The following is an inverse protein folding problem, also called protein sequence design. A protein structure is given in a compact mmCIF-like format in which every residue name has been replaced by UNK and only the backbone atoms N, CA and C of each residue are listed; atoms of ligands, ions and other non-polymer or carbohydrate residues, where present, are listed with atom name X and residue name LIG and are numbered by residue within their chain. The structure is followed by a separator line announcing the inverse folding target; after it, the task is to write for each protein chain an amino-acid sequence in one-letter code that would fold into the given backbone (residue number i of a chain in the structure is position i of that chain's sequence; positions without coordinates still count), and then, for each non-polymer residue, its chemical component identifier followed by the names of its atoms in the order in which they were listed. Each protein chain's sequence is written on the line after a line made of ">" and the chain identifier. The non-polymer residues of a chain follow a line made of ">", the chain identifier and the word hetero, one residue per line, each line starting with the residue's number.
data_IF_388633692135
#
_entry.id   IF_388633692135
#
_cell.length_a   1.000
_cell.length_b   1.000
_cell.length_c   1.000
_cell.angle_alpha   90.00
_cell.angle_beta   90.00
_cell.angle_gamma   90.00
#
_symmetry.space_group_name_H-M   'P 1'
#
loop_
_entity.id
_entity.type
_entity.pdbx_description
1 polymer ?
#
# COMPACT_ATOMS: atom_id res chain seq x y z
N UNK A 1 -47.89 27.75 45.99
CA UNK A 1 -48.20 27.79 43.91
C UNK A 1 -46.64 27.34 43.32
N UNK A 2 -46.64 26.27 42.57
CA UNK A 2 -45.48 25.77 42.33
C UNK A 2 -45.14 25.59 40.90
N UNK A 3 -44.74 26.72 40.58
CA UNK A 3 -44.36 26.92 38.88
C UNK A 3 -43.70 26.04 38.36
N UNK A 4 -43.88 24.59 38.34
CA UNK A 4 -43.04 23.69 37.27
C UNK A 4 -43.17 23.81 35.94
N UNK A 5 -43.40 24.65 35.17
CA UNK A 5 -43.39 25.34 33.85
C UNK A 5 -42.06 25.84 33.59
N UNK A 6 -40.91 25.77 33.25
CA UNK A 6 -40.01 26.48 32.08
C UNK A 6 -38.28 25.96 32.41
N UNK A 7 -38.15 24.80 33.43
CA UNK A 7 -37.15 24.20 33.28
C UNK A 7 -36.40 23.47 32.30
N UNK A 8 -36.14 24.66 30.57
CA UNK A 8 -35.72 23.47 29.32
C UNK A 8 -34.52 22.62 29.74
N UNK A 9 -33.54 22.61 31.07
CA UNK A 9 -32.77 22.07 30.72
C UNK A 9 -32.64 20.15 31.21
N UNK A 10 -33.33 20.12 29.72
CA UNK A 10 -32.72 18.33 29.71
C UNK A 10 -31.72 17.96 30.44
N UNK A 11 -31.86 16.55 31.03
CA UNK A 11 -30.60 15.83 32.18
C UNK A 11 -29.88 15.80 31.26
N UNK A 12 -28.52 15.22 31.31
CA UNK A 12 -27.50 15.05 30.58
C UNK A 12 -28.01 13.02 30.27
N UNK A 13 -28.55 12.89 30.94
CA UNK A 13 -29.23 11.51 30.18
C UNK A 13 -30.01 11.08 29.31
N UNK A 14 -30.81 11.97 29.07
CA UNK A 14 -31.63 12.27 28.45
C UNK A 14 -31.52 13.33 27.12
N UNK A 15 -30.80 14.26 27.08
CA UNK A 15 -29.88 14.48 25.55
C UNK A 15 -29.46 13.73 25.30
N UNK A 16 -28.90 12.51 26.02
CA UNK A 16 -27.71 11.42 25.57
C UNK A 16 -28.42 10.65 24.00
N UNK A 17 -29.69 10.19 25.08
CA UNK A 17 -30.63 9.20 24.49
C UNK A 17 -31.70 10.35 23.42
N UNK A 18 -31.40 11.18 23.21
CA UNK A 18 -32.65 12.10 22.15
C UNK A 18 -31.08 11.96 21.10
N UNK A 19 -29.92 12.05 21.64
CA UNK A 19 -28.96 12.03 20.26
C UNK A 19 -29.11 10.94 19.65
N UNK A 20 -28.89 10.09 20.69
CA UNK A 20 -28.92 8.52 20.23
C UNK A 20 -29.92 8.37 19.26
N UNK A 21 -30.80 7.85 19.57
CA UNK A 21 -32.52 8.18 18.71
C UNK A 21 -32.63 9.05 17.49
N UNK A 22 -32.68 10.22 17.39
CA UNK A 22 -31.87 11.18 15.99
C UNK A 22 -30.42 11.02 15.56
N UNK A 23 -29.72 10.10 16.04
CA UNK A 23 -28.66 10.10 15.13
C UNK A 23 -28.35 8.61 14.40
N UNK A 24 -29.28 7.89 15.41
CA UNK A 24 -28.76 6.02 14.97
C UNK A 24 -29.34 5.65 13.46
N UNK A 25 -30.80 6.81 13.29
CA UNK A 25 -31.99 6.18 11.84
C UNK A 25 -31.04 6.62 10.59
N UNK A 26 -30.57 8.20 10.64
CA UNK A 26 -29.92 8.52 9.24
C UNK A 26 -28.37 7.88 9.31
N UNK A 27 -27.55 7.85 10.23
CA UNK A 27 -26.47 6.68 10.24
C UNK A 27 -26.74 5.50 9.38
N UNK A 28 -27.71 4.95 10.32
CA UNK A 28 -27.51 3.20 9.84
C UNK A 28 -28.32 3.32 8.27
N UNK A 29 -29.01 4.16 7.69
CA UNK A 29 -29.50 4.45 6.59
C UNK A 29 -28.27 5.10 5.81
N UNK A 30 -27.81 6.04 6.20
CA UNK A 30 -26.31 6.31 5.41
C UNK A 30 -25.40 4.89 4.39
N UNK A 31 -25.00 4.30 6.05
CA UNK A 31 -24.00 2.84 6.19
C UNK A 31 -25.00 1.72 5.09
N UNK A 32 -26.13 2.20 5.30
CA UNK A 32 -26.73 1.11 3.95
C UNK A 32 -26.44 1.29 2.39
N UNK A 33 -26.79 2.77 2.53
CA UNK A 33 -26.64 3.28 1.32
C UNK A 33 -25.60 3.21 0.56
N UNK A 34 -24.32 3.26 1.13
CA UNK A 34 -22.95 2.88 0.67
C UNK A 34 -22.52 1.53 0.63
N UNK A 35 -23.08 0.80 1.69
CA UNK A 35 -22.51 -0.67 1.39
C UNK A 35 -23.49 -1.22 0.11
N UNK A 36 -24.96 -1.04 -0.42
CA UNK A 36 -25.16 -1.02 -1.56
C UNK A 36 -24.33 -0.62 -2.89
N UNK A 37 -24.42 0.82 -2.72
CA UNK A 37 -23.26 1.47 -3.99
C UNK A 37 -22.14 0.62 -3.99
N UNK A 38 -21.35 0.51 -3.21
CA UNK A 38 -19.74 -0.48 -3.11
C UNK A 38 -20.06 -1.96 -4.10
N UNK A 39 -21.22 -2.57 -3.33
CA UNK A 39 -21.77 -3.92 -3.61
C UNK A 39 -22.28 -3.95 -4.74
N UNK A 40 -22.90 -3.13 -5.80
CA UNK A 40 -23.60 -2.83 -7.03
C UNK A 40 -22.30 -2.56 -8.06
N UNK A 41 -21.47 -1.26 -7.26
CA UNK A 41 -20.27 -0.81 -8.10
C UNK A 41 -19.14 -1.81 -8.33
N UNK A 42 -18.76 -2.76 -7.47
CA UNK A 42 -17.94 -4.04 -7.86
C UNK A 42 -18.36 -4.82 -7.95
N UNK A 43 -19.57 -5.41 -8.76
CA UNK A 43 -20.63 -6.74 -9.25
C UNK A 43 -20.44 -6.40 -10.93
N UNK A 44 -20.42 -4.61 -10.91
CA UNK A 44 -20.29 -4.34 -12.35
C UNK A 44 -19.29 -4.13 -13.16
N UNK A 45 -17.97 -4.58 -12.69
CA UNK A 45 -16.43 -4.23 -12.84
C UNK A 45 -16.44 -5.54 -13.98
N UNK A 46 -16.00 -5.12 -15.34
CA UNK A 46 -15.52 -6.50 -16.13
C UNK A 46 -14.04 -6.89 -15.62
N UNK A 47 -14.16 -7.81 -15.74
CA UNK A 47 -12.74 -8.81 -15.68
C UNK A 47 -11.61 -7.90 -16.49
N UNK A 48 -10.66 -7.22 -15.69
CA UNK A 48 -9.76 -6.62 -16.28
C UNK A 48 -9.11 -7.69 -17.34
N UNK A 49 -9.26 -7.68 -18.83
CA UNK A 49 -8.25 -7.83 -19.83
C UNK A 49 -6.95 -8.23 -19.57
N UNK A 50 -6.78 -10.14 -19.85
CA UNK A 50 -5.54 -10.67 -19.26
C UNK A 50 -4.29 -9.82 -19.99
N UNK A 51 -3.48 -9.40 -18.89
CA UNK A 51 -1.83 -8.36 -19.54
C UNK A 51 -0.90 -9.58 -19.96
N UNK A 52 -0.83 -9.82 -21.83
CA UNK A 52 -0.27 -10.31 -22.16
C UNK A 52 1.04 -9.64 -21.65
N UNK A 53 2.08 -9.91 -20.70
CA UNK A 53 3.38 -9.07 -20.61
C UNK A 53 4.39 -10.10 -21.53
N UNK A 54 4.95 -9.43 -23.07
CA UNK A 54 5.43 -9.70 -24.28
C UNK A 54 6.81 -9.42 -23.72
N UNK A 55 7.54 -10.69 -22.77
CA UNK A 55 8.43 -10.81 -22.64
C UNK A 55 9.39 -10.65 -24.26
N UNK A 56 10.68 -9.29 -24.23
CA UNK A 56 11.49 -9.28 -25.41
C UNK A 56 12.32 -9.90 -25.04
N UNK A 57 12.65 -11.54 -26.50
CA UNK A 57 13.94 -12.07 -26.78
C UNK A 57 15.39 -11.42 -26.32
N UNK A 58 15.70 -9.67 -26.53
CA UNK A 58 16.48 -9.14 -26.05
C UNK A 58 16.52 -8.56 -24.49
N UNK A 59 15.75 -9.27 -24.07
CA UNK A 59 16.11 -8.48 -22.23
C UNK A 59 17.19 -10.03 -21.49
N UNK A 60 18.05 -8.81 -20.93
CA UNK A 60 19.03 -9.61 -20.39
C UNK A 60 18.75 -10.98 -19.36
N UNK A 61 17.69 -11.07 -19.03
CA UNK A 61 17.11 -12.66 -17.55
C UNK A 61 16.68 -13.76 -19.37
N UNK A 62 16.41 -13.76 -20.30
CA UNK A 62 17.05 -14.63 -21.19
C UNK A 62 17.96 -15.61 -21.40
N UNK A 63 18.93 -14.60 -20.99
CA UNK A 63 20.43 -15.80 -21.61
C UNK A 63 21.07 -16.36 -19.86
N UNK A 64 19.77 -15.86 -19.21
CA UNK A 64 20.51 -16.60 -18.01
C UNK A 64 19.69 -18.14 -17.84
N UNK A 65 18.62 -18.69 -18.48
CA UNK A 65 17.97 -19.83 -18.38
C UNK A 65 18.83 -21.11 -19.52
N UNK A 66 19.40 -20.61 -20.27
CA UNK A 66 19.54 -21.60 -21.29
C UNK A 66 21.21 -21.87 -21.18
N UNK A 67 22.22 -21.85 -19.78
CA UNK A 67 23.16 -22.34 -19.27
C UNK A 67 22.92 -23.23 -18.28
N UNK A 68 22.44 -24.32 -18.63
CA UNK A 68 22.06 -25.42 -17.97
C UNK A 68 21.31 -26.84 -18.68
N UNK A 69 22.16 -27.34 -19.76
CA UNK A 69 21.83 -28.13 -20.63
C UNK A 69 22.89 -29.01 -20.40
N UNK A 70 24.05 -29.51 -19.41
CA UNK A 70 24.49 -31.00 -19.38
C UNK A 70 24.06 -32.19 -19.05
N UNK A 71 23.08 -32.87 -20.08
CA UNK A 71 23.01 -34.14 -19.97
C UNK A 71 22.10 -35.15 -19.40
N UNK A 72 22.04 -36.47 -19.34
CA UNK A 72 21.24 -37.79 -18.79
C UNK A 72 19.54 -37.81 -18.12
N UNK A 73 18.68 -37.72 -18.75
CA UNK A 73 17.66 -39.07 -18.52
C UNK A 73 18.43 -40.29 -17.63
N UNK A 74 17.41 -40.43 -16.75
CA UNK A 74 16.10 -41.59 -16.74
C UNK A 74 15.52 -41.18 -15.65
N UNK A 75 13.95 -41.61 -15.89
CA UNK A 75 12.93 -42.52 -15.06
C UNK A 75 12.08 -41.73 -13.69
N UNK A 76 10.84 -41.46 -14.39
CA UNK A 76 9.11 -41.65 -13.39
C UNK A 76 9.69 -41.80 -11.54
N UNK A 77 8.82 -41.43 -10.74
CA UNK A 77 7.21 -40.35 -10.70
C UNK A 77 7.47 -40.04 -9.70
N UNK A 78 6.39 -38.47 -9.71
CA UNK A 78 5.80 -37.96 -8.53
C UNK A 78 5.56 -38.43 -6.89
N UNK A 79 5.84 -37.93 -6.16
CA UNK A 79 5.34 -36.92 -4.60
C UNK A 79 5.77 -35.92 -4.05
N UNK A 80 4.55 -35.54 -3.49
CA UNK A 80 4.49 -34.85 -2.42
C UNK A 80 5.75 -33.86 -2.49
N UNK A 81 4.57 -32.39 -1.69
CA UNK A 81 5.12 -31.82 -0.60
C UNK A 81 6.07 -31.07 -0.28
N UNK A 82 5.71 -29.24 -0.04
CA UNK A 82 5.94 -28.63 1.22
C UNK A 82 7.75 -28.42 1.24
N UNK A 83 8.46 -27.14 1.40
CA UNK A 83 8.05 -26.58 2.61
C UNK A 83 9.41 -25.46 2.22
N UNK A 84 8.77 -24.33 3.25
CA UNK A 84 9.44 -22.96 3.23
C UNK A 84 10.58 -22.07 2.40
N UNK A 85 9.83 -20.93 2.60
CA UNK A 85 9.95 -19.49 3.03
C UNK A 85 11.93 -19.46 2.89
N UNK A 86 12.43 -18.13 2.06
CA UNK A 86 13.81 -17.63 1.78
C UNK A 86 13.93 -16.41 1.49
N UNK A 87 13.59 -15.03 0.52
CA UNK A 87 13.98 -14.84 -0.43
C UNK A 87 15.35 -14.59 -0.55
N UNK A 88 15.57 -14.57 -1.51
CA UNK A 88 17.56 -14.31 -1.86
C UNK A 88 17.89 -12.82 -1.65
N UNK A 89 18.22 -12.36 -0.73
CA UNK A 89 19.16 -11.29 -0.58
C UNK A 89 20.69 -11.37 -1.33
N UNK A 90 20.50 -11.00 -2.81
CA UNK A 90 21.53 -10.67 -3.10
C UNK A 90 21.83 -9.10 -3.29
N UNK A 91 23.02 -9.19 -2.63
CA UNK A 91 23.71 -8.21 -2.06
C UNK A 91 24.98 -7.74 -3.43
N UNK A 92 25.17 -6.95 -4.17
CA UNK A 92 25.87 -6.67 -5.17
C UNK A 92 26.76 -5.81 -4.53
N UNK A 93 27.25 -5.75 -3.88
CA UNK A 93 28.36 -4.88 -3.14
C UNK A 93 29.22 -4.27 -4.62
N UNK A 94 29.50 -3.05 -5.08
CA UNK A 94 30.45 -2.54 -5.82
C UNK A 94 31.45 -1.20 -5.30
N UNK A 95 32.29 -1.28 -4.77
CA UNK A 95 33.01 -0.05 -3.83
C UNK A 95 33.29 1.32 -5.12
N UNK A 96 32.44 1.81 -4.48
CA UNK A 96 32.03 3.36 -4.28
C UNK A 96 31.42 3.72 -3.04
N UNK A 97 31.89 4.59 -1.72
CA UNK A 97 30.84 4.75 -1.12
C UNK A 97 29.00 3.84 -1.19
N UNK A 98 28.75 3.35 -0.32
CA UNK A 98 27.46 3.03 -0.80
C UNK A 98 26.55 4.30 -0.14
N UNK A 99 26.26 4.84 -1.30
CA UNK A 99 25.12 5.93 -1.11
C UNK A 99 23.40 5.51 -1.35
N UNK A 100 23.47 5.90 0.12
CA UNK A 100 22.11 5.58 0.61
C UNK A 100 21.10 6.61 0.39
N UNK A 101 20.06 6.82 -0.68
CA UNK A 101 19.47 7.85 -1.33
C UNK A 101 18.14 8.04 -0.13
N UNK A 102 18.21 9.29 -0.15
CA UNK A 102 16.51 9.42 1.00
C UNK A 102 15.43 9.88 0.05
N UNK A 103 14.33 9.84 0.51
CA UNK A 103 13.17 10.26 -0.65
C UNK A 103 13.03 11.74 -0.45
N UNK A 104 13.05 12.52 0.99
CA UNK A 104 12.97 14.17 0.63
C UNK A 104 11.55 14.68 0.54
N UNK A 105 10.44 14.28 0.03
CA UNK A 105 9.48 14.70 -0.04
C UNK A 105 8.87 15.13 0.63
N UNK A 106 7.98 16.45 0.81
CA UNK A 106 7.28 16.60 1.59
C UNK A 106 5.92 16.02 2.12
N UNK A 107 6.17 15.47 3.76
CA UNK A 107 4.92 14.78 4.37
C UNK A 107 3.73 15.73 4.85
N UNK A 108 2.99 15.20 5.11
CA UNK A 108 1.41 15.96 5.59
C UNK A 108 2.06 16.80 6.76
N UNK A 109 2.64 16.77 7.54
CA UNK A 109 3.63 17.05 8.58
C UNK A 109 4.78 18.10 8.10
N UNK A 110 4.67 17.96 6.96
CA UNK A 110 5.71 19.50 6.40
C UNK A 110 7.07 18.88 6.62
N UNK A 111 7.42 17.96 6.98
CA UNK A 111 8.68 17.69 7.43
C UNK A 111 9.03 16.85 6.13
N UNK A 112 10.57 16.76 5.81
CA UNK A 112 11.03 15.80 4.84
C UNK A 112 11.05 14.23 5.00
N UNK A 113 10.58 13.20 3.77
CA UNK A 113 10.46 12.29 4.61
C UNK A 113 11.98 11.59 3.86
N UNK A 114 12.40 10.90 5.61
CA UNK A 114 13.37 10.20 5.48
C UNK A 114 13.83 8.90 4.77
N UNK A 115 12.70 8.37 4.67
CA UNK A 115 12.46 6.73 3.97
C UNK A 115 13.61 6.79 3.15
N UNK A 116 14.20 5.33 3.01
CA UNK A 116 15.48 5.33 2.37
C UNK A 116 15.01 5.02 0.54
N UNK A 117 15.78 4.79 -0.25
CA UNK A 117 15.69 4.67 -1.65
C UNK A 117 16.53 4.33 -1.97
N UNK A 118 16.51 3.50 -3.27
CA UNK A 118 17.61 2.98 -4.09
C UNK A 118 18.33 3.63 -4.89
N UNK A 119 17.58 5.01 -5.38
CA UNK A 119 18.02 6.12 -6.11
C UNK A 119 17.49 7.23 -5.46
N UNK A 120 17.97 8.37 -6.57
CA UNK A 120 17.35 10.07 -6.34
C UNK A 120 15.69 10.39 -6.27
N UNK A 121 15.37 9.38 -6.67
CA UNK A 121 13.27 8.97 -6.96
C UNK A 121 13.22 9.50 -5.44
N UNK A 122 11.79 8.94 -5.74
CA UNK A 122 10.82 9.22 -4.11
C UNK A 122 10.22 8.36 -4.11
N UNK A 123 9.99 7.55 -2.68
CA UNK A 123 9.58 6.70 -2.17
C UNK A 123 8.17 6.20 -2.62
N UNK A 124 7.32 4.98 -2.76
CA UNK A 124 6.20 4.57 -3.43
C UNK A 124 5.05 5.26 -2.89
N UNK A 125 5.07 5.98 -1.29
CA UNK A 125 4.06 6.93 -0.69
C UNK A 125 4.73 8.34 -1.36
N UNK A 126 5.41 8.66 -2.08
CA UNK A 126 5.68 10.35 -2.87
C UNK A 126 5.62 10.40 -4.38
N UNK A 127 5.15 9.54 -5.07
CA UNK A 127 5.39 9.03 -6.58
C UNK A 127 4.91 10.21 -7.21
N UNK A 128 6.04 11.01 -7.98
CA UNK A 128 5.49 12.27 -8.81
C UNK A 128 5.82 13.77 -7.77
N UNK A 129 5.94 13.98 -6.35
CA UNK A 129 5.63 14.99 -5.45
C UNK A 129 7.68 15.57 -5.67
N UNK A 130 8.34 16.65 -5.64
CA UNK A 130 9.63 17.59 -5.82
C UNK A 130 9.93 17.16 -3.64
N UNK A 131 11.07 16.98 -4.34
CA UNK A 131 11.88 16.64 -3.24
C UNK A 131 12.03 18.27 -2.71
N UNK A 132 11.98 18.70 -1.05
CA UNK A 132 12.16 19.45 -0.65
C UNK A 132 13.61 20.17 -0.03
N UNK A 133 14.63 19.05 -0.11
CA UNK A 133 16.14 18.86 -0.23
C UNK A 133 16.90 19.10 -1.38
N UNK A 134 17.77 20.00 -1.28
CA UNK A 134 18.51 20.27 -2.92
C UNK A 134 19.32 18.53 -2.32
N UNK A 135 19.55 18.12 -3.97
CA UNK A 135 20.22 16.90 -4.05
C UNK A 135 21.27 16.38 -3.30
N UNK A 136 21.84 17.17 -2.96
CA UNK A 136 23.21 16.61 -1.90
C UNK A 136 22.63 16.45 -0.29
N UNK A 137 21.65 16.79 -0.26
CA UNK A 137 20.90 16.34 1.06
C UNK A 137 20.38 15.01 0.84
N UNK A 138 20.08 15.11 -0.22
CA UNK A 138 19.41 13.37 -0.04
C UNK A 138 20.03 12.29 -0.01
N UNK A 139 21.15 12.36 -0.16
CA UNK A 139 22.55 11.18 -0.38
C UNK A 139 22.60 11.54 1.06
N UNK A 140 23.18 10.00 1.81
CA UNK A 140 23.77 9.59 3.06
C UNK A 140 24.90 9.07 2.78
N UNK A 141 26.09 9.80 3.01
CA UNK A 141 27.26 9.09 2.69
C UNK A 141 27.51 8.78 4.28
N UNK A 142 27.74 6.99 4.38
CA UNK A 142 27.88 6.05 5.09
C UNK A 142 29.29 6.48 5.33
#
# INVERSE_FOLDING_TARGET
>A
HWHVWTSRKFCDGCSKRLLKQRLTIPLAAAIALLSLGIITGRAGRPAPPPLIIERSANSPLYKSQNNGATNESPDIPANAESTNSHPPQNSQATTDEELVYICGARTKKGTPCARRVHSAVRCWQHKGSRAMLPPEKLVLKD
#
